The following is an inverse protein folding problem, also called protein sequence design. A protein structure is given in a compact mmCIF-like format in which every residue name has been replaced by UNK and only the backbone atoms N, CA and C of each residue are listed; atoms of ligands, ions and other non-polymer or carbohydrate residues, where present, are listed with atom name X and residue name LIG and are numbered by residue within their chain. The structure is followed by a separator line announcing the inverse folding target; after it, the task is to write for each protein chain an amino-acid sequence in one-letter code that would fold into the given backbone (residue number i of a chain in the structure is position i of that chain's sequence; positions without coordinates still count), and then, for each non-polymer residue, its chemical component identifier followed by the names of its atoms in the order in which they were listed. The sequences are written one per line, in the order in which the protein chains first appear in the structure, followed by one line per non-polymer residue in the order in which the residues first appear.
data_IF_633276867067
#
_entry.id   IF_633276867067
#
_cell.length_a   1.000
_cell.length_b   1.000
_cell.length_c   1.000
_cell.angle_alpha   90.00
_cell.angle_beta   90.00
_cell.angle_gamma   90.00
#
_symmetry.space_group_name_H-M   'P 1'
#
loop_
_entity.id
_entity.type
_entity.pdbx_description
1 polymer ?
#
# COMPACT_ATOMS: atom_id res chain seq x y z
N UNK A 1 -2.74 14.79 39.47
CA UNK A 1 -4.73 14.24 39.43
C UNK A 1 -5.22 13.96 37.90
N UNK A 2 -5.11 12.80 36.81
CA UNK A 2 -5.37 12.73 35.73
C UNK A 2 -7.08 12.68 35.43
N UNK A 3 -7.23 13.65 34.57
CA UNK A 3 -8.01 14.91 33.97
C UNK A 3 -8.76 13.51 33.39
N UNK A 4 -10.47 14.21 33.66
CA UNK A 4 -11.77 12.99 33.06
C UNK A 4 -11.56 13.02 31.87
N UNK A 5 -10.87 14.35 30.87
CA UNK A 5 -10.87 13.97 29.40
C UNK A 5 -9.83 13.02 29.10
N UNK A 6 -8.76 13.40 30.25
CA UNK A 6 -7.89 12.40 29.97
C UNK A 6 -7.98 10.40 30.10
N UNK A 7 -8.40 10.30 30.69
CA UNK A 7 -9.30 9.03 31.36
C UNK A 7 -10.72 8.86 30.12
N UNK A 8 -11.73 9.80 29.45
CA UNK A 8 -12.12 9.71 28.32
C UNK A 8 -11.45 9.25 26.97
N UNK A 9 -10.63 10.15 26.60
CA UNK A 9 -9.81 10.02 25.98
C UNK A 9 -9.00 8.22 25.23
N UNK A 10 -8.21 8.31 26.70
CA UNK A 10 -7.85 6.93 26.90
C UNK A 10 -8.47 5.90 26.36
N UNK A 11 -10.45 5.74 27.02
CA UNK A 11 -11.05 4.76 26.75
C UNK A 11 -11.78 4.98 25.41
N UNK A 12 -11.61 6.12 24.74
CA UNK A 12 -11.72 5.84 23.22
C UNK A 12 -10.71 5.41 22.34
N UNK A 13 -9.07 5.38 22.69
CA UNK A 13 -8.21 4.87 22.49
C UNK A 13 -7.98 3.70 22.52
N UNK A 14 -8.63 3.00 21.93
CA UNK A 14 -9.31 1.17 21.88
C UNK A 14 -7.95 0.25 21.01
N UNK A 15 -6.73 1.32 20.65
CA UNK A 15 -6.20 1.03 19.87
C UNK A 15 -4.90 0.30 20.37
N UNK A 16 -5.03 -1.09 21.18
CA UNK A 16 -4.12 -1.72 21.79
C UNK A 16 -3.13 -2.27 20.44
N UNK A 17 -1.96 -1.65 20.08
CA UNK A 17 -1.05 -2.21 19.06
C UNK A 17 -0.07 -3.13 19.46
N UNK A 18 0.55 -4.10 18.75
CA UNK A 18 1.79 -4.90 19.39
C UNK A 18 1.32 -5.02 20.80
N UNK A 19 0.40 -5.93 20.78
CA UNK A 19 -0.75 -6.51 22.02
C UNK A 19 0.17 -8.21 22.64
N UNK A 20 0.59 -8.71 21.20
CA UNK A 20 1.78 -10.34 21.49
C UNK A 20 2.88 -9.32 21.22
N UNK A 21 3.44 -8.39 21.56
CA UNK A 21 5.10 -8.16 21.88
C UNK A 21 5.33 -8.26 20.65
N UNK A 22 6.76 -8.27 20.29
CA UNK A 22 7.94 -8.22 19.25
C UNK A 22 7.61 -9.05 18.39
N UNK A 23 7.22 -10.11 18.33
CA UNK A 23 7.06 -11.25 17.14
C UNK A 23 8.27 -12.23 17.86
N UNK A 24 8.71 -13.00 16.75
CA UNK A 24 9.42 -14.07 16.25
C UNK A 24 11.17 -12.94 16.65
N UNK A 25 11.89 -14.12 17.43
CA UNK A 25 13.31 -12.80 17.37
C UNK A 25 13.73 -12.79 16.42
N UNK A 26 14.15 -14.41 15.60
CA UNK A 26 14.85 -14.41 14.57
C UNK A 26 14.33 -14.17 13.52
N UNK A 27 12.69 -13.95 12.83
CA UNK A 27 12.74 -12.94 12.25
C UNK A 27 12.79 -11.59 12.44
N UNK A 28 12.96 -10.80 13.63
CA UNK A 28 13.32 -9.88 13.83
C UNK A 28 14.71 -9.60 13.20
N UNK A 29 15.44 -10.03 13.80
CA UNK A 29 17.04 -9.72 13.74
C UNK A 29 17.03 -10.63 11.76
N UNK A 30 16.47 -11.24 10.62
CA UNK A 30 16.55 -11.35 9.74
C UNK A 30 15.58 -9.84 8.98
N UNK A 31 14.59 -9.81 9.34
CA UNK A 31 13.73 -8.53 9.05
C UNK A 31 14.97 -7.28 9.13
N UNK A 32 15.73 -7.46 10.10
CA UNK A 32 16.39 -5.75 10.64
C UNK A 32 17.67 -6.04 9.34
N UNK A 33 18.22 -7.11 9.14
CA UNK A 33 19.61 -7.52 8.78
C UNK A 33 19.15 -7.55 7.39
N UNK A 34 17.83 -7.97 6.82
CA UNK A 34 17.55 -7.80 5.51
C UNK A 34 16.82 -6.07 4.83
N UNK A 35 16.15 -5.45 6.00
CA UNK A 35 16.10 -4.12 5.99
C UNK A 35 17.56 -3.53 5.64
N UNK A 36 18.81 -3.43 6.14
CA UNK A 36 19.48 -2.70 6.45
C UNK A 36 20.69 -3.50 4.79
N UNK A 37 20.45 -4.32 4.58
CA UNK A 37 21.90 -4.95 3.38
C UNK A 37 21.22 -4.74 2.45
N UNK A 38 19.26 -4.93 2.44
CA UNK A 38 19.17 -4.96 0.58
C UNK A 38 18.31 -3.87 0.58
N UNK A 39 16.67 -3.56 1.23
CA UNK A 39 15.99 -2.63 0.90
C UNK A 39 16.35 -1.52 1.28
N UNK A 40 17.17 -0.90 2.27
CA UNK A 40 18.24 0.54 2.44
C UNK A 40 19.30 0.77 1.00
N UNK A 41 20.06 -0.08 0.60
CA UNK A 41 20.86 -0.35 -0.42
C UNK A 41 20.05 0.24 -1.79
N UNK A 42 20.05 0.95 -2.46
CA UNK A 42 19.50 1.54 -3.56
C UNK A 42 19.83 0.27 -4.87
N UNK A 43 21.12 0.12 -4.56
CA UNK A 43 21.33 -1.02 -5.75
C UNK A 43 21.13 -2.58 -5.45
N UNK A 44 20.72 -2.67 -3.97
CA UNK A 44 20.37 -4.07 -3.67
C UNK A 44 18.76 -4.10 -3.92
N UNK A 45 17.60 -3.39 -3.13
CA UNK A 45 16.66 -2.90 -3.70
C UNK A 45 16.03 -3.18 -4.95
N UNK A 46 16.82 -2.54 -5.75
CA UNK A 46 16.36 -2.87 -7.79
C UNK A 46 16.28 -4.38 -7.44
N UNK A 47 17.45 -4.82 -7.45
CA UNK A 47 17.52 -6.66 -7.32
C UNK A 47 16.31 -7.38 -7.17
N UNK A 48 15.85 -6.98 -6.02
CA UNK A 48 14.95 -7.31 -5.39
C UNK A 48 13.06 -7.58 -5.94
N UNK A 49 13.35 -6.14 -7.23
CA UNK A 49 12.33 -5.65 -7.76
C UNK A 49 12.78 -5.25 -9.14
N UNK A 50 13.33 -6.05 -10.45
CA UNK A 50 14.13 -5.59 -11.07
C UNK A 50 12.91 -4.93 -12.35
N UNK A 51 13.46 -4.12 -12.79
CA UNK A 51 12.22 -3.10 -13.72
C UNK A 51 11.76 -3.94 -14.45
N UNK A 52 12.90 -5.39 -15.36
CA UNK A 52 12.48 -6.44 -16.90
C UNK A 52 11.38 -7.32 -15.63
N UNK A 53 11.47 -7.73 -14.75
CA UNK A 53 10.86 -8.58 -14.30
C UNK A 53 8.78 -8.53 -14.18
N UNK A 54 8.78 -6.72 -13.89
CA UNK A 54 7.28 -6.24 -14.47
C UNK A 54 6.98 -6.14 -15.82
N UNK A 55 6.37 -6.37 -16.46
CA UNK A 55 5.09 -6.89 -17.60
C UNK A 55 3.51 -5.89 -17.42
N UNK A 56 3.11 -5.40 -18.49
CA UNK A 56 1.83 -5.67 -18.22
C UNK A 56 0.79 -6.80 -17.73
N UNK A 57 1.28 -7.86 -18.17
CA UNK A 57 0.21 -8.95 -17.46
C UNK A 57 0.88 -9.00 -16.02
N UNK A 58 1.82 -8.77 -15.25
CA UNK A 58 2.32 -8.67 -13.82
C UNK A 58 1.10 -8.52 -12.89
N UNK A 59 -0.10 -7.66 -12.92
CA UNK A 59 -1.34 -7.32 -12.99
C UNK A 59 -2.13 -7.97 -12.98
N UNK A 60 -2.86 -8.57 -11.85
CA UNK A 60 -4.17 -9.49 -12.43
C UNK A 60 -5.16 -8.51 -11.75
N UNK A 61 -5.84 -7.84 -12.86
CA UNK A 61 -7.38 -7.36 -13.06
C UNK A 61 -8.63 -8.87 -12.28
N UNK A 62 -8.90 -8.18 -11.17
CA UNK A 62 -10.02 -8.69 -10.58
C UNK A 62 -11.50 -8.29 -10.62
N UNK A 63 -11.60 -7.16 -10.69
CA UNK A 63 -12.96 -6.39 -11.31
C UNK A 63 -13.19 -5.30 -11.85
N UNK A 64 -13.49 -4.92 -13.05
CA UNK A 64 -14.19 -3.19 -13.43
C UNK A 64 -15.64 -2.98 -13.43
N UNK A 65 -15.08 -1.76 -13.03
CA UNK A 65 -16.39 -1.11 -12.82
C UNK A 65 -16.97 0.28 -13.60
N UNK A 66 -17.27 0.68 -14.19
CA UNK A 66 -17.37 2.17 -14.90
C UNK A 66 -18.84 2.39 -13.97
N UNK A 67 -19.17 4.07 -13.34
CA UNK A 67 -20.04 4.73 -12.74
C UNK A 67 -19.60 6.19 -12.93
N UNK A 68 -20.37 6.54 -14.18
CA UNK A 68 -20.27 7.66 -14.88
C UNK A 68 -19.14 8.04 -15.63
N UNK A 69 -18.71 8.90 -15.94
CA UNK A 69 -17.31 9.39 -16.35
C UNK A 69 -15.75 8.72 -15.48
N UNK A 70 -16.33 8.11 -14.68
CA UNK A 70 -15.12 7.37 -13.95
C UNK A 70 -15.06 5.84 -13.78
N UNK A 71 -14.08 5.15 -14.22
CA UNK A 71 -13.92 4.12 -14.32
C UNK A 71 -13.02 3.34 -13.16
N UNK A 72 -13.61 2.07 -12.24
CA UNK A 72 -12.67 1.63 -11.14
C UNK A 72 -12.31 0.27 -11.54
N UNK A 73 -10.94 0.17 -11.28
CA UNK A 73 -10.18 -1.24 -11.62
C UNK A 73 -9.89 -1.67 -10.28
N UNK A 74 -10.58 -3.12 -9.64
CA UNK A 74 -9.47 -3.50 -8.96
C UNK A 74 -8.70 -4.76 -9.40
N UNK A 75 -7.54 -4.47 -8.74
CA UNK A 75 -6.48 -5.56 -9.31
C UNK A 75 -5.50 -5.99 -7.91
N UNK A 76 -4.51 -6.78 -8.66
CA UNK A 76 -3.39 -7.66 -7.84
C UNK A 76 -2.87 -8.20 -8.11
N UNK A 77 -1.55 -8.66 -6.79
CA UNK A 77 -0.11 -8.87 -8.00
C UNK A 77 0.43 -10.08 -6.72
N UNK A 78 1.34 -10.65 -6.88
CA UNK A 78 2.01 -11.21 -5.64
C UNK A 78 2.64 -10.44 -4.93
N UNK A 79 3.25 -10.16 -3.91
CA UNK A 79 4.08 -9.21 -2.96
C UNK A 79 5.34 -9.60 -3.56
N UNK A 80 6.58 -8.58 -3.80
CA UNK A 80 7.90 -9.19 -4.12
C UNK A 80 8.08 -9.68 -2.25
N UNK A 81 7.70 -8.86 -1.37
CA UNK A 81 8.55 -9.12 -0.07
C UNK A 81 8.07 -10.23 0.51
N UNK A 82 6.89 -11.45 -0.12
CA UNK A 82 6.14 -12.63 0.08
C UNK A 82 7.00 -13.50 -0.78
N UNK A 83 7.74 -12.96 -2.08
CA UNK A 83 8.40 -14.11 -2.83
C UNK A 83 9.53 -14.15 -2.46
N UNK A 84 10.01 -13.00 -1.71
CA UNK A 84 11.65 -13.61 -1.41
C UNK A 84 11.94 -13.77 0.14
N UNK A 85 10.93 -13.72 0.95
CA UNK A 85 11.05 -14.13 2.38
C UNK A 85 9.59 -14.75 2.93
N UNK A 86 8.78 -15.73 2.42
CA UNK A 86 7.82 -16.15 2.41
C UNK A 86 7.31 -16.76 3.89
N UNK A 87 8.20 -17.02 4.76
CA UNK A 87 8.46 -17.33 6.10
C UNK A 87 8.31 -16.08 6.98
N UNK A 88 8.29 -15.05 6.53
CA UNK A 88 7.85 -13.53 7.34
C UNK A 88 6.58 -13.18 6.81
N UNK A 89 6.26 -13.59 6.15
CA UNK A 89 5.19 -12.77 5.63
C UNK A 89 3.76 -13.72 5.74
N UNK A 90 3.22 -13.33 6.82
CA UNK A 90 1.54 -14.30 6.37
C UNK A 90 0.94 -14.70 5.38
N UNK A 91 0.12 -16.33 5.27
CA UNK A 91 0.21 -15.94 3.86
C UNK A 91 -1.22 -14.80 3.35
N UNK A 92 -1.82 -14.24 4.57
CA UNK A 92 -3.16 -12.85 4.37
C UNK A 92 -2.73 -11.88 3.09
N UNK A 93 -1.50 -11.90 3.80
CA UNK A 93 -0.27 -10.45 3.63
C UNK A 93 -0.05 -10.69 1.93
N UNK A 94 0.22 -11.92 1.68
CA UNK A 94 1.53 -12.40 0.64
C UNK A 94 1.11 -11.86 -0.79
N UNK A 95 -0.60 -11.37 -1.00
CA UNK A 95 -1.11 -10.53 -2.22
C UNK A 95 -1.46 -9.33 -1.97
N UNK A 96 -0.33 -8.30 -2.83
CA UNK A 96 -0.84 -7.11 -2.81
C UNK A 96 -2.08 -6.94 -3.49
N UNK A 97 -3.40 -5.94 -2.84
CA UNK A 97 -4.41 -5.16 -3.38
C UNK A 97 -3.99 -3.78 -3.32
N UNK A 98 -5.22 -3.30 -4.80
CA UNK A 98 -5.21 -2.33 -5.03
C UNK A 98 -6.29 -1.81 -5.92
N UNK A 99 -6.78 -0.64 -5.81
CA UNK A 99 -8.07 -0.12 -6.88
C UNK A 99 -7.76 0.83 -7.55
N UNK A 100 -7.39 0.75 -9.26
CA UNK A 100 -7.01 2.08 -10.28
C UNK A 100 -8.37 3.10 -10.40
N UNK A 101 -8.67 4.15 -10.10
CA UNK A 101 -9.08 5.10 -10.52
C UNK A 101 -9.18 5.97 -11.67
N UNK A 102 -9.72 6.10 -12.56
CA UNK A 102 -9.32 6.55 -14.38
C UNK A 102 -10.33 6.70 -14.88
N UNK A 103 -10.40 8.31 -15.28
CA UNK A 103 -11.77 8.64 -16.27
C UNK A 103 -12.04 7.33 -17.17
N UNK A 104 -13.19 7.79 -17.41
CA UNK A 104 -13.75 6.61 -18.43
C UNK A 104 -14.13 7.67 -19.21
N UNK A 105 -13.58 8.04 -20.08
CA UNK A 105 -14.25 8.81 -21.50
C UNK A 105 -13.70 8.73 -22.55
N UNK A 106 -14.17 8.91 -23.85
CA UNK A 106 -13.99 8.63 -25.07
C UNK A 106 -13.15 9.62 -25.78
N UNK A 107 -12.62 10.40 -24.78
CA UNK A 107 -12.08 11.76 -25.30
C UNK A 107 -10.26 12.02 -25.24
N UNK A 108 -10.17 10.67 -25.56
CA UNK A 108 -8.13 10.41 -24.95
C UNK A 108 -7.99 9.53 -26.31
N UNK A 109 -7.42 10.46 -27.03
CA UNK A 109 -6.04 10.38 -27.94
C UNK A 109 -4.77 10.56 -27.13
N UNK A 110 -4.30 9.91 -26.79
CA UNK A 110 -2.89 9.64 -26.83
C UNK A 110 -2.29 10.32 -25.71
N UNK A 111 -2.82 10.57 -24.51
CA UNK A 111 -2.38 11.74 -23.59
C UNK A 111 -2.35 10.78 -22.27
N UNK A 112 -0.75 10.62 -22.02
CA UNK A 112 -0.33 10.18 -20.12
C UNK A 112 -1.42 10.79 -19.35
N UNK A 113 -1.94 9.77 -18.53
CA UNK A 113 -2.36 10.45 -17.24
C UNK A 113 -1.54 9.99 -16.32
N UNK A 114 -1.49 11.25 -15.62
CA UNK A 114 -0.89 11.35 -14.04
C UNK A 114 -1.67 10.95 -13.03
N UNK A 115 -0.60 9.95 -12.31
CA UNK A 115 -1.44 9.39 -11.01
C UNK A 115 -0.82 9.47 -9.61
N UNK A 116 -1.58 9.25 -8.88
CA UNK A 116 -1.69 9.72 -7.78
C UNK A 116 -1.32 8.09 -6.98
N UNK A 117 -0.61 7.77 -6.64
CA UNK A 117 -0.44 6.46 -5.68
C UNK A 117 -0.79 6.83 -3.78
N UNK A 118 -2.09 6.62 -4.09
CA UNK A 118 -2.65 6.83 -2.16
C UNK A 118 -2.54 5.29 -1.60
N UNK A 119 -1.51 6.16 0.27
CA UNK A 119 -1.51 4.83 0.90
C UNK A 119 -2.23 5.39 1.97
N UNK A 120 -2.76 4.20 2.83
CA UNK A 120 -4.05 4.23 3.88
C UNK A 120 -3.59 4.76 5.33
N UNK A 121 -3.74 5.90 5.63
CA UNK A 121 -3.73 5.92 6.58
C UNK A 121 -4.00 4.73 8.13
N UNK A 122 -4.00 4.99 9.16
CA UNK A 122 -4.33 4.10 10.17
C UNK A 122 -5.82 3.24 10.20
N UNK A 123 -6.60 2.06 10.31
CA UNK A 123 -7.38 1.73 10.50
C UNK A 123 -7.94 2.06 9.01
N UNK A 124 -8.01 2.71 7.74
CA UNK A 124 -8.22 3.26 6.14
C UNK A 124 -8.27 1.90 5.76
N UNK A 125 -9.21 0.46 6.06
CA UNK A 125 -9.48 -0.65 5.65
C UNK A 125 -10.19 -0.28 3.83
N UNK A 126 -9.91 -0.71 2.91
CA UNK A 126 -10.45 -0.97 1.84
C UNK A 126 -10.32 0.98 0.85
N UNK A 127 -11.02 0.38 0.22
CA UNK A 127 -10.86 1.79 -0.60
C UNK A 127 -11.81 3.09 -0.78
N UNK A 128 -13.06 3.09 -0.16
CA UNK A 128 -14.05 3.60 -0.02
C UNK A 128 -13.46 5.02 0.60
N UNK A 129 -12.87 5.02 1.93
CA UNK A 129 -12.66 6.71 1.92
C UNK A 129 -11.74 7.65 1.26
N UNK A 130 -10.48 6.96 1.04
CA UNK A 130 -10.01 7.58 -0.56
C UNK A 130 -9.83 7.59 -1.40
N UNK A 131 -10.83 6.91 -1.73
CA UNK A 131 -12.26 6.94 -3.17
C UNK A 131 -12.59 8.25 -3.07
N UNK A 132 -13.43 8.48 -1.55
CA UNK A 132 -14.31 9.70 -1.78
C UNK A 132 -13.42 10.89 -1.55
N UNK A 133 -12.58 10.80 -0.48
CA UNK A 133 -11.84 12.61 -0.73
C UNK A 133 -10.55 12.20 -1.02
N UNK A 134 -10.58 11.70 -1.60
CA UNK A 134 -8.87 12.04 -2.74
C UNK A 134 -9.05 11.87 -3.96
N UNK A 135 -9.19 10.04 -4.70
CA UNK A 135 -8.78 9.72 -5.76
C UNK A 135 -10.30 10.78 -6.91
N UNK A 136 -11.29 10.61 -6.23
CA UNK A 136 -12.88 11.24 -6.85
C UNK A 136 -12.47 13.29 -7.29
N UNK A 137 -12.01 13.42 -6.51
CA UNK A 137 -11.89 15.34 -5.95
C UNK A 137 -10.44 15.64 -7.33
N UNK A 138 -9.18 14.56 -7.46
CA UNK A 138 -8.27 14.92 -8.35
C UNK A 138 -8.40 14.59 -9.66
N UNK A 139 -9.43 13.37 -9.82
CA UNK A 139 -9.90 12.56 -11.35
C UNK A 139 -10.71 14.12 -11.48
N UNK A 140 -11.77 14.26 -11.14
CA UNK A 140 -12.66 15.69 -11.21
C UNK A 140 -12.32 16.84 -11.30
N UNK A 141 -11.02 17.21 -11.00
CA UNK A 141 -10.74 18.90 -10.68
C UNK A 141 -9.50 19.07 -11.63
N UNK A 142 -8.71 17.74 -11.65
CA UNK A 142 -7.42 17.83 -12.34
C UNK A 142 -6.91 16.72 -13.40
N UNK A 143 -8.15 15.79 -13.63
CA UNK A 143 -8.05 14.68 -14.65
C UNK A 143 -6.45 13.52 -14.06
N UNK A 144 -6.61 13.98 -12.80
CA UNK A 144 -5.53 13.12 -11.84
C UNK A 144 -5.84 11.66 -11.60
N UNK A 145 -5.74 10.41 -12.44
CA UNK A 145 -6.30 9.20 -12.00
C UNK A 145 -5.19 8.58 -10.74
N UNK A 146 -5.93 7.92 -10.00
CA UNK A 146 -5.29 6.75 -8.85
C UNK A 146 -5.17 5.81 -8.44
N UNK A 147 -4.25 5.57 -7.72
CA UNK A 147 -3.63 4.14 -6.95
C UNK A 147 -3.91 3.92 -6.11
N UNK A 148 -4.96 3.16 -5.36
CA UNK A 148 -5.32 3.36 -4.11
C UNK A 148 -5.20 1.76 -3.65
N UNK A 149 -3.83 1.77 -2.77
CA UNK A 149 -3.61 0.18 -2.54
C UNK A 149 -4.01 -0.15 -0.87
N UNK A 150 -3.91 -0.87 -0.50
CA UNK A 150 -4.26 -1.90 0.95
C UNK A 150 -3.37 -2.33 1.39
N UNK A 151 -3.50 -1.49 2.14
CA UNK A 151 -2.07 -1.89 3.56
C UNK A 151 -1.67 -3.62 3.65
N UNK A 152 -1.17 -4.09 3.71
CA UNK A 152 -0.63 -5.84 4.65
C UNK A 152 -1.32 -5.01 5.99
N UNK A 153 -1.91 -6.39 6.05
CA UNK A 153 -2.77 -6.26 7.52
C UNK A 153 -3.94 -5.94 7.98
N UNK A 154 -4.45 -5.17 6.39
CA UNK A 154 -5.85 -4.18 6.20
C UNK A 154 -7.04 -4.65 5.45
N UNK A 155 -8.23 -4.89 5.65
CA UNK A 155 -9.34 -5.14 4.49
C UNK A 155 -9.13 -6.21 4.11
N UNK A 156 -8.68 -6.97 2.51
CA UNK A 156 -8.47 -7.98 1.94
C UNK A 156 -7.24 -8.87 2.87
N UNK A 157 -6.03 -8.21 3.28
CA UNK A 157 -4.99 -8.68 3.61
C UNK A 157 -4.65 -8.42 5.53
N UNK A 158 -6.39 -8.37 5.99
CA UNK A 158 -6.26 -8.80 7.40
C UNK A 158 -6.08 -9.98 8.24
N UNK A 159 -5.10 -10.37 8.56
CA UNK A 159 -5.04 -11.77 9.47
C UNK A 159 -6.65 -12.38 10.05
N UNK A 160 -6.99 -12.91 10.69
CA UNK A 160 -8.33 -13.60 10.58
C UNK A 160 -8.62 -13.48 12.08
N UNK A 161 -7.16 -13.12 12.99
CA UNK A 161 -7.07 -13.01 14.53
C UNK A 161 -6.98 -11.56 14.96
N UNK A 162 -6.93 -11.24 13.57
CA UNK A 162 -6.22 -9.68 14.04
C UNK A 162 -7.20 -8.79 14.49
N UNK A 163 -7.31 -8.27 15.59
CA UNK A 163 -8.56 -7.34 15.89
C UNK A 163 -8.56 -6.02 15.46
N UNK A 164 -9.27 -5.11 14.65
CA UNK A 164 -9.52 -3.91 13.74
C UNK A 164 -7.99 -3.92 12.77
N UNK A 165 -7.59 -2.47 13.09
CA UNK A 165 -6.33 -2.33 12.55
C UNK A 165 -5.40 -2.06 13.37
N UNK A 166 -5.06 -3.30 14.58
CA UNK A 166 -4.07 -3.08 15.28
C UNK A 166 -3.18 -4.60 14.99
N UNK A 167 -2.10 -3.91 14.73
CA UNK A 167 -1.01 -4.78 14.44
C UNK A 167 -0.60 -5.86 16.04
N UNK A 168 -0.48 -6.54 15.43
CA UNK A 168 -0.47 -7.82 16.74
C UNK A 168 1.51 -8.19 17.13
N UNK A 169 2.10 -7.83 16.29
CA UNK A 169 3.50 -7.82 16.65
C UNK A 169 4.27 -6.91 15.77
N UNK A 170 5.31 -6.23 16.64
CA UNK A 170 6.16 -5.23 16.42
C UNK A 170 6.57 -5.62 14.52
N UNK A 171 6.82 -7.01 14.43
CA UNK A 171 7.37 -7.71 12.94
C UNK A 171 6.09 -7.27 11.98
N UNK A 172 5.42 -7.16 12.46
CA UNK A 172 3.88 -6.84 11.38
C UNK A 172 3.86 -5.63 10.77
N UNK A 173 4.64 -4.27 11.84
CA UNK A 173 5.01 -3.15 11.42
C UNK A 173 6.00 -3.26 9.99
N UNK A 174 7.03 -3.77 10.17
CA UNK A 174 8.28 -4.14 9.67
C UNK A 174 8.08 -4.83 8.28
N UNK A 175 7.04 -5.94 8.11
CA UNK A 175 6.69 -6.45 7.09
C UNK A 175 5.55 -5.38 6.17
N UNK A 176 4.82 -4.75 7.09
CA UNK A 176 3.90 -4.06 6.20
C UNK A 176 4.81 -2.99 5.26
N UNK A 177 5.72 -2.12 6.53
CA UNK A 177 6.95 -1.08 5.60
C UNK A 177 7.27 -2.10 4.55
N UNK A 178 8.15 -2.82 4.37
CA UNK A 178 9.06 -3.52 3.68
C UNK A 178 8.16 -3.90 2.44
N UNK A 179 7.11 -4.43 2.81
CA UNK A 179 6.29 -4.97 1.57
C UNK A 179 5.51 -4.12 0.77
N UNK A 180 5.11 -2.64 1.45
CA UNK A 180 4.69 -1.50 0.54
C UNK A 180 5.91 -1.07 0.00
N UNK A 181 7.24 -0.94 0.25
CA UNK A 181 8.13 -0.23 -0.36
C UNK A 181 8.54 -1.23 -1.83
N UNK A 182 8.32 -2.23 -1.81
CA UNK A 182 8.81 -3.23 -2.90
C UNK A 182 7.51 -3.15 -3.48
N UNK A 183 6.22 -3.69 -3.51
CA UNK A 183 4.78 -3.32 -4.02
C UNK A 183 4.93 -1.78 -4.71
N UNK A 184 5.51 -0.31 -4.27
CA UNK A 184 5.41 0.54 -4.71
C UNK A 184 6.05 0.51 -6.16
N UNK A 185 7.48 -0.19 -5.97
CA UNK A 185 8.91 -0.04 -7.28
C UNK A 185 7.81 -0.75 -7.98
N UNK A 186 6.85 -2.20 -8.28
CA UNK A 186 6.28 -2.93 -9.09
C UNK A 186 5.23 -1.92 -9.98
N UNK A 187 4.43 -1.22 -8.81
CA UNK A 187 3.26 -0.06 -9.19
C UNK A 187 3.88 0.54 -10.16
N UNK A 188 5.25 1.48 -9.99
CA UNK A 188 6.37 2.41 -10.21
C UNK A 188 6.24 2.02 -11.67
N UNK A 189 6.73 1.10 -11.74
CA UNK A 189 7.42 0.45 -13.29
C UNK A 189 5.80 0.01 -14.06
N UNK A 190 4.70 -0.50 -13.84
CA UNK A 190 3.95 -0.42 -14.30
C UNK A 190 3.46 0.16 -14.54
N UNK A 191 3.13 1.50 -13.95
CA UNK A 191 2.99 2.85 -14.51
C UNK A 191 3.33 3.24 -16.11
N UNK A 192 4.80 3.41 -15.68
CA UNK A 192 5.63 3.65 -16.66
C UNK A 192 4.93 2.74 -17.99
N UNK A 193 4.91 1.45 -17.81
CA UNK A 193 4.89 0.68 -18.94
C UNK A 193 3.33 1.04 -19.63
N UNK A 194 2.14 1.41 -18.65
CA UNK A 194 1.16 1.62 -19.31
C UNK A 194 0.57 3.01 -19.52
N UNK A 195 2.08 4.18 -19.46
CA UNK A 195 1.29 5.11 -20.12
C UNK A 195 1.21 6.03 -18.73
N UNK A 196 0.76 6.25 -17.46
CA UNK A 196 0.07 6.37 -16.50
C UNK A 196 1.30 7.39 -16.10
N UNK A 197 1.66 8.95 -16.51
CA UNK A 197 2.80 9.63 -15.81
C UNK A 197 2.51 10.50 -16.32
N UNK A 198 3.33 11.18 -14.71
CA UNK A 198 3.95 10.88 -14.09
C UNK A 198 3.27 10.39 -12.58
N UNK A 199 3.88 9.52 -11.93
CA UNK A 199 3.49 8.90 -10.63
C UNK A 199 3.31 9.85 -9.68
N UNK A 200 3.02 10.12 -8.81
CA UNK A 200 2.93 11.10 -7.48
C UNK A 200 2.92 10.03 -6.40
N UNK A 201 3.59 10.05 -5.28
CA UNK A 201 3.12 8.81 -3.95
C UNK A 201 2.62 10.02 -3.25
N UNK A 202 1.69 9.45 -2.70
CA UNK A 202 0.63 10.55 -1.40
C UNK A 202 0.36 9.80 -0.29
N UNK A 203 -0.41 10.18 1.05
CA UNK A 203 -0.67 9.53 1.88
C UNK A 203 -1.15 10.08 3.03
N UNK A 204 -2.23 10.59 3.89
CA UNK A 204 -2.43 10.40 5.46
C UNK A 204 -1.80 10.25 6.39
N UNK A 205 -1.07 10.70 7.55
CA UNK A 205 -0.24 10.16 8.49
C UNK A 205 -0.09 8.82 8.48
N UNK A 206 -0.24 7.56 8.82
CA UNK A 206 1.05 6.61 8.73
C UNK A 206 0.69 6.25 6.89
N UNK A 207 0.15 6.63 6.17
CA UNK A 207 0.90 6.71 4.16
C UNK A 207 0.97 7.60 4.46
N UNK A 208 1.30 8.74 4.70
CA UNK A 208 2.53 9.57 4.17
C UNK A 208 3.44 9.82 4.51
N UNK A 209 4.32 8.43 5.54
CA UNK A 209 5.39 8.29 5.95
C UNK A 209 5.45 6.85 5.17
N UNK A 210 4.63 5.97 4.85
CA UNK A 210 5.11 5.17 3.68
C UNK A 210 5.22 5.67 2.40
N UNK A 211 4.62 6.86 2.59
CA UNK A 211 5.19 7.57 1.21
C UNK A 211 6.31 7.49 0.50
N UNK A 212 6.96 8.69 2.06
CA UNK A 212 8.44 8.72 2.30
C UNK A 212 9.42 7.54 2.48
N UNK A 213 8.66 6.62 2.50
CA UNK A 213 9.82 5.46 2.47
C UNK A 213 10.35 4.47 1.28
N UNK A 214 8.44 4.89 0.57
CA UNK A 214 8.36 4.49 -0.69
C UNK A 214 9.41 5.34 -2.26
N UNK A 215 9.58 6.56 -1.01
CA UNK A 215 10.43 7.11 -2.21
C UNK A 215 11.26 6.76 -2.27
N UNK A 216 11.86 5.42 -3.12
CA UNK A 216 13.69 5.60 -3.06
C UNK A 216 14.23 5.65 -4.48
N UNK A 217 13.74 7.09 -4.58
CA UNK A 217 14.71 7.06 -6.11
C UNK A 217 15.89 7.88 -6.35
#
# INVERSE_FOLDING_TARGET
MTSNFDILFRRLITSQTFIRGWGNPSHLQELCASRRAKVAVRSECVKLVPPESVQENTIQITKREVKGDTQYIDAKFPSPLAIHFPHLVPPEVATAHFQLVLPHDHRLGVDSIPIGICYPGTGDHGYNRRRLLTAKPLLKQYRIGSIIVENPYYGFRKPHHQARSSLCYVTDLLVMGGALMLETMVLLYWCEKMKLTPPILHGFSLGGHMASLAFTR
#
